data_IF_480159351020
#
_entry.id   IF_480159351020
#
_cell.length_a   1.000
_cell.length_b   1.000
_cell.length_c   1.000
_cell.angle_alpha   90.00
_cell.angle_beta   90.00
_cell.angle_gamma   90.00
#
_symmetry.space_group_name_H-M   'P 1'
#
loop_
_entity.id
_entity.type
_entity.pdbx_description
1 polymer ?
#
# COMPACT_ATOMS: atom_id res chain seq x y z
N UNK A 1 -28.36 -1.01 -61.02
CA UNK A 1 -27.93 -1.41 -59.49
C UNK A 1 -27.71 -2.99 -59.86
N UNK A 2 -26.53 -3.31 -60.03
CA UNK A 2 -25.74 -4.21 -60.59
C UNK A 2 -24.61 -4.95 -60.02
N UNK A 3 -24.37 -6.13 -59.79
CA UNK A 3 -24.44 -7.65 -60.96
C UNK A 3 -24.69 -8.92 -60.16
N UNK A 4 -25.69 -9.62 -61.05
CA UNK A 4 -25.14 -11.04 -60.98
C UNK A 4 -24.97 -11.33 -62.21
N UNK A 5 -23.78 -11.71 -62.19
CA UNK A 5 -23.61 -13.27 -63.36
C UNK A 5 -22.07 -13.57 -63.72
N UNK A 6 -22.00 -15.02 -63.07
CA UNK A 6 -20.31 -16.08 -63.33
C UNK A 6 -21.07 -16.57 -65.07
N UNK A 7 -19.98 -16.15 -65.85
CA UNK A 7 -20.00 -17.19 -67.05
C UNK A 7 -18.62 -17.63 -67.12
N UNK A 8 -18.47 -18.85 -67.50
CA UNK A 8 -17.63 -20.00 -68.03
C UNK A 8 -16.41 -18.99 -69.42
N UNK A 9 -15.37 -19.83 -70.32
CA UNK A 9 -14.49 -20.58 -70.06
C UNK A 9 -13.19 -20.19 -70.70
N UNK A 10 -12.14 -21.12 -70.23
CA UNK A 10 -10.89 -21.50 -71.37
C UNK A 10 -10.69 -20.53 -72.48
N UNK A 11 -9.28 -20.36 -72.92
CA UNK A 11 -7.95 -21.26 -72.58
C UNK A 11 -6.80 -20.19 -73.80
N UNK A 12 -5.57 -20.62 -73.27
CA UNK A 12 -4.41 -20.79 -74.25
C UNK A 12 -2.88 -20.54 -73.49
N UNK A 13 -2.00 -21.57 -73.45
CA UNK A 13 -1.22 -22.38 -74.28
C UNK A 13 -0.71 -21.85 -74.64
N UNK A 14 0.94 -21.40 -74.36
CA UNK A 14 2.03 -22.16 -75.12
C UNK A 14 3.31 -21.67 -74.14
N UNK A 15 3.67 -23.17 -74.02
CA UNK A 15 4.77 -23.85 -74.29
C UNK A 15 6.41 -22.53 -74.11
N UNK A 16 7.26 -23.10 -73.32
CA UNK A 16 8.39 -23.43 -73.91
C UNK A 16 9.10 -24.10 -71.92
N UNK A 17 9.23 -25.37 -72.74
CA UNK A 17 9.55 -26.85 -73.60
C UNK A 17 11.05 -25.85 -72.74
N UNK A 18 12.69 -26.88 -72.51
CA UNK A 18 12.83 -28.74 -72.05
C UNK A 18 14.08 -28.41 -71.34
N UNK A 19 14.61 -28.81 -70.39
CA UNK A 19 15.22 -30.48 -70.42
C UNK A 19 15.48 -30.46 -68.85
N UNK A 20 14.80 -31.85 -68.56
CA UNK A 20 15.57 -33.34 -68.53
C UNK A 20 16.02 -33.35 -67.14
N UNK A 21 15.20 -34.53 -65.93
CA UNK A 21 15.84 -36.01 -66.02
C UNK A 21 16.88 -35.55 -64.48
N UNK A 22 17.02 -36.24 -63.70
CA UNK A 22 16.18 -38.10 -63.06
C UNK A 22 16.45 -37.86 -61.67
N UNK A 23 15.60 -38.67 -61.26
CA UNK A 23 15.39 -39.44 -60.21
C UNK A 23 16.05 -38.99 -58.74
N UNK A 24 14.82 -39.41 -57.82
CA UNK A 24 14.88 -39.81 -56.67
C UNK A 24 16.64 -40.21 -55.90
N UNK A 25 16.84 -40.02 -54.98
CA UNK A 25 17.16 -40.49 -53.67
C UNK A 25 17.01 -39.91 -52.11
N UNK A 26 16.20 -40.73 -51.70
CA UNK A 26 16.12 -40.19 -50.31
C UNK A 26 17.02 -39.55 -49.24
N UNK A 27 17.18 -38.15 -49.11
CA UNK A 27 17.49 -38.15 -48.11
C UNK A 27 16.58 -37.53 -46.88
N UNK A 28 16.26 -38.19 -45.79
CA UNK A 28 15.82 -37.96 -44.72
C UNK A 28 16.68 -36.72 -43.98
N UNK A 29 15.99 -35.95 -44.19
CA UNK A 29 16.14 -34.46 -43.51
C UNK A 29 15.11 -34.40 -42.63
N UNK A 30 15.63 -34.82 -41.31
CA UNK A 30 15.28 -34.49 -39.62
C UNK A 30 14.68 -33.40 -39.34
N UNK A 31 13.54 -33.00 -39.78
CA UNK A 31 13.23 -31.30 -39.20
C UNK A 31 13.24 -32.19 -37.48
N UNK A 32 14.18 -31.65 -36.74
CA UNK A 32 14.25 -31.42 -35.60
C UNK A 32 13.07 -30.32 -35.32
N UNK A 33 12.24 -30.81 -34.55
CA UNK A 33 11.07 -30.23 -34.02
C UNK A 33 11.75 -29.58 -33.30
N UNK A 34 12.53 -27.87 -32.73
CA UNK A 34 12.73 -27.04 -32.22
C UNK A 34 11.81 -27.41 -31.11
N UNK A 35 11.73 -28.13 -30.25
CA UNK A 35 10.92 -27.76 -28.95
C UNK A 35 11.02 -26.71 -28.28
N UNK A 36 10.14 -26.19 -28.39
CA UNK A 36 9.74 -24.72 -27.62
C UNK A 36 9.75 -24.70 -26.33
N UNK A 37 11.55 -24.15 -26.11
CA UNK A 37 12.27 -23.90 -24.31
C UNK A 37 10.88 -23.20 -23.88
N UNK A 38 10.75 -23.23 -23.07
CA UNK A 38 9.70 -22.78 -21.79
C UNK A 38 10.60 -22.17 -20.88
N UNK A 39 11.11 -20.55 -20.62
CA UNK A 39 11.89 -20.03 -20.13
C UNK A 39 10.95 -19.65 -18.63
N UNK A 40 10.92 -20.02 -17.44
CA UNK A 40 10.52 -19.78 -16.68
C UNK A 40 11.72 -18.52 -15.98
N UNK A 41 11.37 -17.47 -16.19
CA UNK A 41 12.18 -16.09 -15.52
C UNK A 41 10.94 -15.81 -14.44
N UNK A 42 11.81 -14.89 -13.69
CA UNK A 42 10.82 -14.25 -12.23
C UNK A 42 11.28 -12.63 -12.74
N UNK A 43 10.57 -11.82 -12.62
CA UNK A 43 10.96 -10.11 -12.98
C UNK A 43 10.67 -9.70 -11.34
N UNK A 44 11.59 -9.41 -10.68
CA UNK A 44 11.95 -8.84 -9.67
C UNK A 44 11.82 -7.02 -9.74
N UNK A 45 10.49 -6.85 -9.12
CA UNK A 45 10.14 -5.03 -9.56
C UNK A 45 9.66 -4.95 -8.27
N UNK A 46 10.37 -4.08 -7.18
CA UNK A 46 10.28 -3.31 -6.05
C UNK A 46 9.43 -4.27 -5.14
N UNK A 47 8.14 -4.35 -5.22
CA UNK A 47 7.31 -5.52 -3.67
C UNK A 47 6.91 -6.45 -4.21
N UNK A 48 7.19 -6.76 -5.98
CA UNK A 48 6.56 -8.08 -6.07
C UNK A 48 7.83 -8.48 -7.35
N UNK A 49 7.84 -10.02 -7.23
CA UNK A 49 8.08 -11.15 -7.77
C UNK A 49 7.38 -11.72 -9.22
N UNK A 50 7.21 -11.84 -9.84
CA UNK A 50 6.43 -11.93 -10.44
C UNK A 50 6.76 -13.07 -11.90
N UNK A 51 6.66 -14.18 -12.15
CA UNK A 51 6.71 -15.37 -12.46
C UNK A 51 6.12 -15.36 -14.04
N UNK A 52 7.16 -15.08 -15.05
CA UNK A 52 6.86 -15.08 -16.26
C UNK A 52 7.34 -15.95 -17.22
N UNK A 53 6.19 -17.08 -18.55
CA UNK A 53 6.84 -18.07 -19.31
C UNK A 53 7.03 -17.51 -20.57
N UNK A 54 8.38 -17.53 -20.62
CA UNK A 54 8.52 -17.00 -22.26
C UNK A 54 9.22 -18.17 -23.16
N UNK A 55 8.04 -18.39 -23.79
CA UNK A 55 8.19 -19.36 -24.84
C UNK A 55 8.68 -19.52 -26.39
N UNK A 56 9.79 -18.03 -26.39
CA UNK A 56 9.75 -17.76 -27.75
C UNK A 56 11.84 -17.48 -27.56
N UNK A 57 12.40 -18.07 -27.94
CA UNK A 57 13.89 -18.27 -28.09
C UNK A 57 14.71 -16.32 -28.34
N UNK A 58 13.65 -15.64 -29.43
CA UNK A 58 13.88 -14.39 -29.59
C UNK A 58 13.50 -13.37 -28.80
N UNK A 59 12.51 -13.76 -28.02
CA UNK A 59 12.05 -13.00 -27.20
C UNK A 59 13.06 -12.12 -26.52
N UNK A 60 12.80 -10.54 -26.20
CA UNK A 60 13.70 -9.82 -25.45
C UNK A 60 13.66 -9.84 -24.20
N UNK A 61 14.52 -8.94 -23.51
CA UNK A 61 14.33 -8.87 -22.40
C UNK A 61 13.14 -7.99 -21.65
N UNK A 62 13.04 -7.31 -22.55
CA UNK A 62 11.75 -6.14 -22.77
C UNK A 62 10.86 -6.63 -22.78
N UNK A 63 10.21 -7.62 -23.46
CA UNK A 63 9.47 -7.97 -23.84
C UNK A 63 8.50 -9.33 -22.47
N UNK A 64 9.70 -9.74 -21.70
CA UNK A 64 9.50 -10.78 -20.63
C UNK A 64 9.10 -9.61 -19.33
N UNK A 65 10.00 -9.05 -19.41
CA UNK A 65 9.71 -7.02 -18.06
C UNK A 65 8.15 -7.12 -18.32
N UNK A 66 7.80 -6.26 -19.85
CA UNK A 66 6.74 -5.61 -20.20
C UNK A 66 5.21 -7.07 -19.46
N UNK A 67 5.49 -7.70 -20.12
CA UNK A 67 4.30 -8.98 -19.82
C UNK A 67 4.07 -9.34 -18.19
N UNK A 68 5.22 -9.01 -17.61
CA UNK A 68 5.32 -9.12 -15.99
C UNK A 68 4.70 -8.06 -15.42
N UNK A 69 5.28 -7.05 -16.02
CA UNK A 69 4.16 -5.47 -15.39
C UNK A 69 2.65 -5.70 -15.71
N UNK A 70 2.42 -6.46 -16.93
CA UNK A 70 0.82 -6.09 -17.45
C UNK A 70 0.01 -7.18 -16.66
N UNK A 71 0.99 -7.98 -16.08
CA UNK A 71 0.17 -9.26 -15.55
C UNK A 71 -0.37 -8.63 -13.88
N UNK A 72 0.77 -7.98 -13.54
CA UNK A 72 0.57 -7.27 -12.33
C UNK A 72 -0.57 -6.07 -12.90
N UNK A 73 -1.02 -5.50 -13.92
CA UNK A 73 -1.65 -4.33 -14.43
C UNK A 73 -0.48 -3.35 -13.82
N UNK A 74 0.42 -3.22 -14.20
CA UNK A 74 1.44 -2.17 -13.49
C UNK A 74 1.91 -1.62 -15.34
N UNK A 75 2.89 -0.33 -16.02
CA UNK A 75 3.04 0.06 -16.66
C UNK A 75 3.95 0.90 -16.12
N UNK A 76 5.61 0.43 -16.63
CA UNK A 76 6.90 1.03 -16.76
C UNK A 76 7.48 1.72 -17.94
N UNK A 77 7.59 2.59 -18.21
CA UNK A 77 8.21 2.48 -19.39
C UNK A 77 9.70 3.24 -19.42
N UNK A 78 10.40 3.46 -18.15
CA UNK A 78 11.56 4.14 -17.56
C UNK A 78 12.43 3.06 -16.60
N UNK A 79 12.80 1.91 -17.11
CA UNK A 79 13.71 1.11 -16.17
C UNK A 79 15.09 0.38 -16.83
N UNK A 80 15.53 0.16 -16.19
CA UNK A 80 17.07 -0.80 -16.21
C UNK A 80 16.84 -2.24 -15.72
N UNK A 81 17.47 -3.11 -16.58
CA UNK A 81 17.07 -4.65 -16.34
C UNK A 81 18.31 -5.11 -15.49
N UNK A 82 18.63 -5.72 -14.29
CA UNK A 82 19.81 -6.18 -13.94
C UNK A 82 19.68 -7.76 -13.62
N UNK A 83 20.85 -8.07 -13.65
CA UNK A 83 20.79 -9.83 -13.85
C UNK A 83 22.46 -10.27 -13.35
N UNK A 84 22.39 -10.87 -12.41
CA UNK A 84 23.61 -11.49 -11.76
C UNK A 84 24.53 -10.42 -11.19
N UNK A 85 23.90 -9.33 -10.69
CA UNK A 85 24.48 -7.82 -10.47
C UNK A 85 25.06 -7.17 -11.85
N UNK A 86 24.30 -7.61 -12.99
CA UNK A 86 25.26 -6.63 -14.55
C UNK A 86 24.28 -6.37 -15.00
N UNK A 87 24.29 -5.04 -15.25
CA UNK A 87 23.06 -4.32 -16.49
C UNK A 87 23.03 -4.91 -17.36
N UNK A 88 21.58 -5.28 -18.24
CA UNK A 88 21.11 -5.92 -19.30
C UNK A 88 20.62 -5.31 -19.66
N UNK A 89 20.85 -5.21 -21.15
CA UNK A 89 20.43 -4.97 -22.29
C UNK A 89 18.94 -5.03 -22.74
N UNK A 90 17.73 -4.73 -22.16
CA UNK A 90 16.14 -4.65 -22.90
C UNK A 90 16.18 -5.00 -24.20
N UNK A 91 17.02 -4.32 -24.97
CA UNK A 91 16.74 -5.23 -26.80
C UNK A 91 17.66 -6.14 -26.91
N UNK A 92 18.23 -6.95 -26.56
CA UNK A 92 18.76 -8.03 -26.27
C UNK A 92 17.44 -8.64 -26.09
N UNK A 93 17.52 -10.64 -26.95
CA UNK A 93 16.97 -11.66 -26.54
C UNK A 93 17.84 -12.53 -25.10
N UNK A 94 16.86 -12.64 -24.19
CA UNK A 94 17.11 -13.36 -23.18
C UNK A 94 18.69 -14.15 -23.14
N UNK A 95 18.77 -15.02 -24.44
CA UNK A 95 19.79 -15.74 -24.25
C UNK A 95 21.21 -15.04 -24.90
N UNK A 96 20.88 -14.29 -25.58
CA UNK A 96 22.21 -12.84 -26.18
C UNK A 96 22.37 -12.31 -24.98
N UNK A 97 21.40 -11.76 -23.90
CA UNK A 97 21.42 -11.14 -22.76
C UNK A 97 22.42 -11.60 -21.09
N UNK A 98 22.71 -12.93 -21.46
CA UNK A 98 23.09 -14.03 -20.97
C UNK A 98 22.10 -14.51 -19.66
N UNK A 99 21.00 -14.17 -19.70
CA UNK A 99 19.72 -14.66 -18.69
C UNK A 99 19.23 -15.44 -18.49
N UNK A 100 19.38 -16.48 -19.51
CA UNK A 100 18.93 -17.79 -19.98
C UNK A 100 20.00 -18.67 -20.09
N UNK A 101 20.40 -19.60 -19.21
CA UNK A 101 21.49 -20.57 -19.25
C UNK A 101 21.09 -22.06 -18.78
N UNK A 102 20.82 -23.14 -19.97
CA UNK A 102 20.01 -24.15 -19.72
C UNK A 102 19.72 -25.04 -18.93
N UNK A 103 19.44 -24.40 -17.23
CA UNK A 103 19.18 -25.62 -16.55
C UNK A 103 18.41 -24.47 -15.20
N UNK A 104 18.80 -23.17 -14.99
CA UNK A 104 18.13 -22.17 -13.82
C UNK A 104 17.03 -21.62 -13.94
N UNK A 105 16.30 -21.50 -12.94
CA UNK A 105 15.25 -20.31 -12.67
C UNK A 105 16.42 -18.79 -12.79
N UNK A 106 15.66 -18.00 -13.79
CA UNK A 106 16.61 -16.60 -13.74
C UNK A 106 15.91 -15.57 -13.12
N UNK A 107 16.47 -14.95 -12.35
CA UNK A 107 15.66 -13.61 -11.37
C UNK A 107 16.03 -12.28 -12.43
N UNK A 108 15.56 -11.56 -13.13
CA UNK A 108 15.52 -10.67 -13.48
C UNK A 108 15.38 -9.11 -12.59
N UNK A 109 15.97 -8.83 -12.12
CA UNK A 109 15.88 -7.56 -10.99
C UNK A 109 15.36 -6.20 -11.67
N UNK A 110 14.48 -6.01 -11.84
CA UNK A 110 14.16 -4.35 -12.96
C UNK A 110 14.13 -3.32 -12.09
N UNK A 111 14.57 -2.27 -12.38
CA UNK A 111 14.89 -1.14 -11.30
C UNK A 111 14.66 0.31 -12.30
N UNK A 112 13.76 1.08 -11.40
CA UNK A 112 12.82 2.32 -12.21
C UNK A 112 14.64 3.57 -12.78
N UNK A 113 14.47 3.65 -13.73
CA UNK A 113 15.59 4.29 -14.10
C UNK A 113 15.16 6.08 -14.16
N UNK A 114 14.87 6.39 -12.74
CA UNK A 114 15.00 7.79 -12.82
C UNK A 114 16.81 8.23 -12.76
N UNK A 115 16.65 9.26 -13.78
CA UNK A 115 17.70 10.03 -14.10
C UNK A 115 18.54 10.66 -12.65
N UNK A 116 19.83 10.02 -13.03
CA UNK A 116 20.19 11.45 -11.97
C UNK A 116 20.33 12.78 -11.73
N UNK A 117 20.06 13.34 -10.42
CA UNK A 117 20.07 14.44 -10.39
C UNK A 117 19.15 14.64 -9.17
N UNK A 118 19.63 15.71 -8.47
CA UNK A 118 18.81 16.11 -7.34
C UNK A 118 17.51 16.75 -7.67
N UNK A 119 16.31 16.61 -7.80
CA UNK A 119 15.26 16.88 -8.39
C UNK A 119 14.06 17.31 -7.17
N UNK A 120 13.83 18.77 -7.38
CA UNK A 120 12.80 19.15 -6.15
C UNK A 120 11.63 17.89 -6.20
N UNK A 121 11.23 18.22 -4.59
CA UNK A 121 10.12 17.10 -4.43
C UNK A 121 8.89 17.47 -5.22
N UNK A 122 8.24 18.73 -5.33
CA UNK A 122 7.70 18.91 -6.43
C UNK A 122 7.75 18.38 -7.74
N UNK A 123 8.61 18.64 -7.99
CA UNK A 123 8.82 17.99 -9.96
C UNK A 123 8.89 16.10 -9.81
N UNK A 124 9.20 15.62 -7.92
CA UNK A 124 8.76 14.08 -8.27
C UNK A 124 7.55 14.04 -7.77
N UNK A 125 6.74 14.88 -7.37
CA UNK A 125 5.35 14.62 -6.85
C UNK A 125 4.83 14.62 -8.06
N UNK A 126 4.62 15.49 -8.99
CA UNK A 126 4.09 15.94 -10.02
C UNK A 126 4.35 14.79 -11.02
N UNK A 127 5.61 14.02 -11.28
CA UNK A 127 6.09 12.82 -11.70
C UNK A 127 4.99 11.47 -11.69
N UNK A 128 4.87 11.75 -9.92
CA UNK A 128 4.26 10.54 -9.59
C UNK A 128 2.34 10.66 -9.60
N UNK A 129 1.85 11.88 -9.48
CA UNK A 129 0.69 12.58 -8.90
C UNK A 129 -0.22 11.49 -9.23
N UNK A 130 -0.40 10.76 -10.97
CA UNK A 130 -1.86 10.13 -11.36
C UNK A 130 -1.61 8.76 -10.65
N UNK A 131 -0.14 8.21 -10.17
CA UNK A 131 0.04 7.30 -9.26
C UNK A 131 -0.15 7.18 -7.91
N UNK A 132 -0.11 8.73 -7.46
CA UNK A 132 -0.26 8.74 -5.50
C UNK A 132 -1.20 8.01 -4.94
N UNK A 133 -2.61 7.60 -5.65
CA UNK A 133 -3.65 7.77 -5.27
C UNK A 133 -4.25 6.28 -6.08
N UNK A 134 -4.95 5.38 -5.09
CA UNK A 134 -5.69 4.65 -6.23
C UNK A 134 -7.58 4.36 -5.49
N UNK A 135 -8.15 4.37 -6.33
CA UNK A 135 -9.46 4.30 -5.76
C UNK A 135 -10.23 3.26 -6.12
N UNK A 136 -11.03 2.43 -5.21
CA UNK A 136 -11.54 1.28 -4.73
C UNK A 136 -13.17 1.30 -4.61
N UNK A 137 -13.53 0.68 -5.66
CA UNK A 137 -14.89 0.64 -5.93
C UNK A 137 -15.57 -0.65 -4.71
N UNK A 138 -16.58 0.02 -3.91
CA UNK A 138 -17.02 -1.80 -3.29
C UNK A 138 -18.03 -2.27 -3.73
N UNK A 139 -18.29 -3.22 -3.75
CA UNK A 139 -19.00 -4.69 -3.68
C UNK A 139 -20.55 -3.93 -4.02
N UNK A 140 -21.22 -3.92 -4.77
CA UNK A 140 -22.69 -3.79 -3.94
C UNK A 140 -23.71 -4.24 -3.00
N UNK A 141 -23.41 -4.92 -2.41
CA UNK A 141 -23.59 -5.86 -1.74
C UNK A 141 -22.97 -5.34 -0.11
N UNK A 142 -21.92 -4.71 -0.14
CA UNK A 142 -21.18 -3.60 0.96
C UNK A 142 -21.49 -2.16 0.62
N UNK A 143 -22.52 -1.86 -0.25
CA UNK A 143 -23.22 -0.47 -0.13
C UNK A 143 -23.99 -0.48 1.16
N UNK A 144 -23.71 1.32 1.10
CA UNK A 144 -25.08 1.44 2.44
C UNK A 144 -25.75 1.59 1.45
N UNK A 145 -27.31 1.56 2.59
CA UNK A 145 -28.31 1.87 1.71
C UNK A 145 -28.88 3.62 1.49
N UNK A 146 -28.39 4.02 2.05
CA UNK A 146 -28.17 5.88 1.92
C UNK A 146 -27.60 5.83 1.26
N UNK A 147 -28.09 7.05 0.01
CA UNK A 147 -27.71 7.59 -1.75
C UNK A 147 -26.33 8.56 -1.00
N UNK A 148 -26.50 8.92 0.32
CA UNK A 148 -25.83 10.29 1.23
C UNK A 148 -23.82 9.61 1.35
N UNK A 149 -23.83 8.15 0.82
CA UNK A 149 -22.00 6.81 1.38
C UNK A 149 -21.78 7.40 -0.17
N UNK A 150 -20.60 7.09 0.18
CA UNK A 150 -19.81 6.82 -0.78
C UNK A 150 -19.81 5.50 -1.61
N UNK A 151 -19.69 5.05 -2.12
CA UNK A 151 -19.39 3.61 -2.87
C UNK A 151 -17.56 3.29 -3.07
N UNK A 152 -16.85 4.16 -3.14
CA UNK A 152 -15.50 3.75 -3.20
C UNK A 152 -14.87 3.95 -2.05
N UNK A 153 -14.07 3.88 -2.26
CA UNK A 153 -12.50 4.57 -1.15
C UNK A 153 -11.47 5.34 -2.30
N UNK A 154 -10.78 6.16 -1.30
CA UNK A 154 -9.43 6.97 -1.97
C UNK A 154 -8.30 6.13 -0.96
N UNK A 155 -7.28 5.30 -1.51
CA UNK A 155 -6.26 4.96 -1.07
C UNK A 155 -4.72 5.52 -1.21
N UNK A 156 -3.76 4.99 -0.74
CA UNK A 156 -2.62 5.27 -0.80
C UNK A 156 -2.37 4.70 -2.00
N UNK A 157 -1.75 4.17 -3.02
CA UNK A 157 -1.01 3.66 -3.56
C UNK A 157 0.23 3.00 -2.88
N UNK A 158 1.16 2.14 -3.27
CA UNK A 158 2.52 1.80 -3.34
C UNK A 158 3.41 3.05 -2.84
N UNK A 159 3.39 3.63 -4.35
CA UNK A 159 4.16 5.12 -4.35
C UNK A 159 3.51 5.99 -3.41
N UNK A 160 2.60 6.19 -3.42
CA UNK A 160 1.51 7.44 -2.68
C UNK A 160 2.47 7.35 -1.22
N UNK A 161 2.17 5.51 -0.39
CA UNK A 161 2.72 5.36 0.54
C UNK A 161 3.74 5.15 1.53
N UNK A 162 5.06 5.36 -0.37
CA UNK A 162 6.37 5.31 -0.10
C UNK A 162 6.62 6.83 -0.07
N UNK A 163 5.96 7.89 -0.91
CA UNK A 163 6.12 8.91 -0.76
C UNK A 163 5.52 10.02 1.02
N UNK A 164 4.82 9.43 1.40
CA UNK A 164 4.20 9.29 2.60
C UNK A 164 5.12 9.72 3.39
N UNK A 165 5.62 8.34 4.15
CA UNK A 165 6.80 7.41 4.32
C UNK A 165 8.06 8.53 4.13
N UNK A 166 8.73 8.83 3.37
CA UNK A 166 9.89 9.56 3.09
C UNK A 166 9.15 11.23 2.95
N UNK A 167 8.15 11.99 3.70
CA UNK A 167 7.93 12.93 4.14
C UNK A 167 8.18 13.16 5.79
N UNK A 168 7.95 12.09 6.30
CA UNK A 168 7.91 11.93 7.64
C UNK A 168 9.51 11.22 8.18
N UNK A 169 10.02 10.95 7.46
CA UNK A 169 11.13 10.39 7.40
C UNK A 169 12.08 11.38 7.47
N UNK A 170 11.78 12.84 6.53
CA UNK A 170 12.55 13.87 6.67
C UNK A 170 12.73 14.58 7.86
N UNK A 171 11.48 14.95 8.36
CA UNK A 171 11.20 15.27 9.61
C UNK A 171 12.13 15.29 10.51
N UNK A 172 11.54 13.71 11.01
CA UNK A 172 12.29 12.88 11.84
C UNK A 172 13.70 13.10 11.96
N UNK A 173 14.31 12.58 10.92
CA UNK A 173 15.74 13.16 10.63
C UNK A 173 16.06 14.58 10.97
N UNK A 174 15.58 15.60 10.80
CA UNK A 174 15.93 16.87 11.14
C UNK A 174 15.26 16.76 12.51
N UNK A 175 14.79 16.56 13.31
CA UNK A 175 14.23 16.53 14.54
C UNK A 175 15.38 15.91 15.79
N UNK A 176 15.64 14.54 15.12
CA UNK A 176 17.01 13.78 15.85
C UNK A 176 18.08 14.15 15.74
N UNK A 177 18.32 15.49 14.89
CA UNK A 177 20.01 15.87 14.55
C UNK A 177 19.56 17.07 15.49
N UNK A 178 18.65 17.61 16.75
CA UNK A 178 17.92 19.14 17.54
C UNK A 178 18.34 19.91 16.10
N UNK A 179 17.54 19.86 15.10
CA UNK A 179 17.33 20.96 13.95
C UNK A 179 15.75 21.04 13.83
N UNK A 180 15.17 22.58 13.41
CA UNK A 180 13.67 22.42 13.16
C UNK A 180 14.09 23.52 11.93
N UNK A 181 12.56 23.66 11.07
CA UNK A 181 12.75 25.05 10.24
C UNK A 181 11.28 25.74 10.79
N UNK A 182 11.22 25.54 11.95
CA UNK A 182 10.03 25.84 12.89
C UNK A 182 8.75 26.65 11.75
N UNK A 183 8.05 25.41 10.71
CA UNK A 183 7.41 25.35 9.93
C UNK A 183 7.67 26.08 8.43
N UNK A 184 9.01 26.92 8.38
CA UNK A 184 9.34 27.56 6.80
C UNK A 184 9.98 27.20 6.34
N UNK A 185 9.09 26.17 5.53
CA UNK A 185 9.62 25.36 4.38
C UNK A 185 8.66 25.07 3.18
N UNK A 186 8.23 24.75 1.95
CA UNK A 186 7.52 24.68 1.42
C UNK A 186 8.19 23.06 0.48
N UNK A 187 7.11 22.70 -0.64
CA UNK A 187 7.68 21.21 -1.34
C UNK A 187 8.87 21.83 -2.14
N UNK A 188 9.10 22.94 -2.26
CA UNK A 188 10.52 23.58 -3.41
C UNK A 188 11.27 23.48 -2.19
N UNK A 189 11.11 23.72 -1.41
CA UNK A 189 12.63 23.51 0.02
C UNK A 189 12.71 21.90 -0.06
N UNK A 190 12.06 21.08 -0.31
CA UNK A 190 12.27 19.62 -0.08
C UNK A 190 13.28 19.03 -2.10
N UNK A 191 14.12 18.24 -1.80
CA UNK A 191 14.80 17.78 -2.47
C UNK A 191 14.54 16.20 -2.38
N UNK A 192 14.23 15.61 -3.38
CA UNK A 192 14.60 14.08 -3.63
C UNK A 192 15.65 13.82 -4.29
N UNK A 193 16.49 12.88 -3.51
CA UNK A 193 17.10 12.00 -3.68
C UNK A 193 17.50 10.49 -4.38
N UNK A 194 17.49 10.51 -5.59
CA UNK A 194 17.11 9.17 -6.10
C UNK A 194 18.31 7.92 -5.64
N UNK A 195 19.43 8.15 -5.49
CA UNK A 195 20.60 7.59 -5.31
C UNK A 195 20.61 6.89 -3.82
N UNK A 196 20.14 7.37 -3.30
CA UNK A 196 19.88 7.26 -1.33
C UNK A 196 18.19 6.26 -1.35
N UNK A 197 17.25 6.98 -2.60
CA UNK A 197 15.55 6.99 -1.62
C UNK A 197 15.76 7.59 -0.65
N UNK A 198 15.96 9.09 -1.00
CA UNK A 198 15.94 10.26 0.38
C UNK A 198 15.23 11.63 0.13
N UNK A 199 14.40 12.01 1.00
CA UNK A 199 14.14 13.38 0.70
C UNK A 199 15.37 14.09 1.57
N UNK A 200 15.81 15.50 1.36
CA UNK A 200 16.63 16.16 2.43
C UNK A 200 16.31 17.43 1.98
N UNK A 201 16.43 18.53 2.40
CA UNK A 201 15.93 19.65 2.20
C UNK A 201 17.18 19.97 1.50
N UNK A 202 16.69 21.62 0.44
CA UNK A 202 17.74 22.64 0.07
C UNK A 202 18.85 23.05 1.09
N UNK A 203 20.28 23.41 0.72
CA UNK A 203 21.07 23.97 1.20
C UNK A 203 20.54 25.70 1.70
N UNK A 204 19.38 25.92 0.43
CA UNK A 204 19.17 27.03 1.05
C UNK A 204 18.16 27.47 2.05
N UNK A 205 17.92 26.65 2.64
CA UNK A 205 16.93 26.49 3.86
C UNK A 205 18.02 26.90 4.82
N UNK A 206 16.94 27.70 6.32
CA UNK A 206 17.84 28.33 7.14
C UNK A 206 16.83 27.17 8.16
N UNK A 207 17.87 26.71 8.96
CA UNK A 207 17.62 25.78 9.88
C UNK A 207 17.61 26.63 11.22
N UNK A 208 17.02 26.11 12.66
CA UNK A 208 17.17 26.83 13.96
C UNK A 208 17.98 25.33 14.48
N UNK A 209 18.78 25.84 15.08
CA UNK A 209 19.75 24.29 15.72
C UNK A 209 18.94 24.43 17.38
N UNK A 210 18.70 23.74 17.97
CA UNK A 210 18.68 23.47 19.48
C UNK A 210 20.28 22.88 19.97
N UNK A 211 21.12 23.45 21.04
CA UNK A 211 22.28 23.22 21.52
C UNK A 211 22.05 22.68 22.78
N UNK A 212 21.56 21.65 23.08
CA UNK A 212 21.28 20.79 23.31
C UNK A 212 19.76 20.60 24.15
N UNK A 213 19.46 19.75 25.42
CA UNK A 213 17.84 19.38 25.47
C UNK A 213 17.64 20.44 26.08
N UNK A 214 18.15 21.53 26.79
CA UNK A 214 17.54 22.55 27.78
C UNK A 214 17.03 23.89 26.81
N UNK A 215 17.24 23.37 25.40
CA UNK A 215 17.21 24.66 24.11
C UNK A 215 16.50 24.27 23.67
N UNK A 216 15.76 23.15 23.52
CA UNK A 216 14.69 22.32 22.42
C UNK A 216 13.36 23.24 22.34
N UNK A 217 13.16 23.62 21.49
CA UNK A 217 11.40 23.86 21.52
C UNK A 217 10.30 23.09 20.72
N UNK A 218 9.85 22.37 21.81
CA UNK A 218 8.81 21.85 20.91
C UNK A 218 7.76 22.57 19.83
N UNK A 219 7.20 24.03 20.37
CA UNK A 219 6.26 24.74 19.38
C UNK A 219 7.18 24.68 18.13
N UNK A 220 8.51 24.59 18.03
CA UNK A 220 9.21 24.72 16.16
C UNK A 220 9.19 22.98 15.43
N UNK A 221 9.09 22.13 16.40
CA UNK A 221 8.82 20.70 16.06
C UNK A 221 7.58 20.73 15.67
N UNK A 222 6.52 21.08 16.08
CA UNK A 222 5.32 21.10 15.92
C UNK A 222 5.07 21.65 14.63
N UNK A 223 5.78 23.37 14.09
CA UNK A 223 5.33 23.93 13.41
C UNK A 223 5.80 23.28 11.93
N UNK A 224 7.05 22.33 12.00
CA UNK A 224 7.53 21.26 10.91
C UNK A 224 6.41 20.48 10.81
N UNK A 225 5.40 19.78 12.02
CA UNK A 225 4.56 19.19 11.53
C UNK A 225 3.44 19.44 10.75
N UNK A 226 2.85 21.05 11.66
CA UNK A 226 1.62 21.02 10.98
C UNK A 226 1.88 21.79 9.37
N UNK A 227 3.29 22.40 9.10
CA UNK A 227 3.56 22.03 7.42
C UNK A 227 3.40 21.03 6.56
N UNK A 228 4.14 20.02 7.57
CA UNK A 228 3.59 18.77 6.65
C UNK A 228 2.31 18.19 6.47
N UNK A 229 1.16 18.48 7.63
CA UNK A 229 -0.21 18.41 7.30
C UNK A 229 -0.81 19.05 6.49
N UNK A 230 0.09 20.53 6.25
CA UNK A 230 -0.24 21.21 4.57
C UNK A 230 -0.05 21.00 3.81
N UNK A 231 1.06 20.00 3.56
CA UNK A 231 1.21 19.23 2.02
C UNK A 231 0.74 18.48 1.72
N UNK A 232 0.05 17.56 3.08
CA UNK A 232 -0.58 16.57 2.98
C UNK A 232 -2.38 16.82 2.17
N UNK A 233 -2.68 18.14 2.92
CA UNK A 233 -3.78 18.30 2.55
C UNK A 233 -3.95 18.99 1.01
N UNK A 234 -2.80 19.90 0.81
CA UNK A 234 -2.56 20.09 -0.97
C UNK A 234 -3.05 19.06 -2.08
N UNK A 235 -1.82 17.77 -1.80
CA UNK A 235 -1.03 17.14 -2.53
C UNK A 235 -1.62 15.70 -2.56
N UNK A 236 -2.18 15.03 -1.16
CA UNK A 236 -2.67 13.95 -1.42
C UNK A 236 -4.01 13.77 -1.38
N UNK A 237 -4.43 14.24 -2.60
CA UNK A 237 -6.38 14.57 -2.72
C UNK A 237 -6.27 13.89 -4.31
N UNK A 238 -7.49 13.06 -4.36
CA UNK A 238 -8.27 12.40 -5.46
C UNK A 238 -9.39 13.06 -5.50
N UNK A 239 -9.81 14.51 -7.09
CA UNK A 239 -10.23 14.85 -7.61
C UNK A 239 -11.15 13.87 -8.36
N UNK A 240 -12.72 13.91 -7.92
CA UNK A 240 -13.65 13.08 -8.44
C UNK A 240 -13.96 13.57 -10.25
N UNK A 241 -13.84 12.87 -11.18
CA UNK A 241 -14.19 13.59 -12.21
C UNK A 241 -15.67 13.83 -13.10
N UNK A 242 -16.38 13.39 -12.48
CA UNK A 242 -17.58 13.75 -12.68
C UNK A 242 -18.67 14.76 -11.62
N UNK A 243 -18.24 15.21 -10.36
CA UNK A 243 -18.78 15.70 -9.37
C UNK A 243 -17.68 16.81 -8.86
N UNK A 244 -16.10 16.56 -9.31
CA UNK A 244 -15.65 17.76 -8.81
C UNK A 244 -14.98 17.91 -7.81
N UNK A 245 -15.60 17.02 -6.42
CA UNK A 245 -15.45 16.77 -5.43
C UNK A 245 -14.17 16.68 -4.97
N UNK A 246 -13.22 16.64 -3.74
CA UNK A 246 -11.87 16.49 -3.61
C UNK A 246 -12.21 15.30 -2.33
N UNK A 247 -11.39 14.30 -2.10
CA UNK A 247 -11.04 12.97 -1.57
C UNK A 247 -9.99 12.99 -1.10
N UNK A 248 -9.65 12.80 0.25
CA UNK A 248 -8.58 12.41 0.72
C UNK A 248 -8.50 10.72 1.01
N UNK A 249 -7.47 10.49 1.01
CA UNK A 249 -6.89 9.02 1.29
C UNK A 249 -7.79 8.39 2.50
N UNK A 250 -8.07 7.02 2.93
CA UNK A 250 -8.30 6.97 4.15
C UNK A 250 -7.76 7.02 5.02
N UNK A 251 -8.20 7.22 5.95
CA UNK A 251 -7.52 7.69 7.29
C UNK A 251 -6.74 8.94 7.24
N UNK A 252 -6.01 9.61 6.24
CA UNK A 252 -5.52 10.88 5.75
C UNK A 252 -6.11 11.85 6.46
N UNK A 253 -7.47 12.15 6.62
CA UNK A 253 -7.96 13.27 7.89
C UNK A 253 -7.80 13.11 9.48
N UNK A 254 -8.24 11.89 9.43
CA UNK A 254 -7.47 11.72 10.79
C UNK A 254 -6.33 12.06 11.50
N UNK A 255 -5.35 11.65 10.20
CA UNK A 255 -3.50 11.73 10.31
C UNK A 255 -3.66 13.67 10.71
N UNK A 256 -4.25 14.15 9.68
CA UNK A 256 -4.37 15.59 9.89
C UNK A 256 -4.42 16.12 10.97
N UNK A 257 -5.69 15.84 11.85
CA UNK A 257 -5.87 16.46 12.71
C UNK A 257 -5.49 15.97 14.03
N UNK A 258 -5.39 14.79 14.04
CA UNK A 258 -3.69 13.92 14.76
C UNK A 258 -2.70 14.86 14.94
N UNK A 259 -2.10 15.23 13.95
CA UNK A 259 -1.18 16.33 13.77
C UNK A 259 -1.31 17.66 14.93
N UNK A 260 -2.54 18.12 13.72
CA UNK A 260 -3.08 19.34 14.48
C UNK A 260 -3.13 19.51 15.87
N UNK A 261 -3.69 18.88 16.75
CA UNK A 261 -4.13 18.95 17.78
C UNK A 261 -3.43 17.77 18.96
N UNK A 262 -2.30 17.29 18.70
CA UNK A 262 -1.00 16.99 19.10
C UNK A 262 -0.51 17.51 20.36
N UNK A 263 -0.26 17.23 21.63
CA UNK A 263 0.48 18.05 22.65
C UNK A 263 2.12 18.45 22.19
N UNK A 264 2.34 19.72 22.25
CA UNK A 264 3.75 20.16 22.11
C UNK A 264 5.14 18.91 22.78
N UNK A 265 4.69 18.48 23.78
CA UNK A 265 5.53 16.93 24.31
C UNK A 265 5.13 16.28 23.18
N UNK A 266 4.12 15.75 22.37
CA UNK A 266 4.59 14.69 21.62
C UNK A 266 5.19 14.45 19.97
N UNK A 267 5.80 15.04 20.13
CA UNK A 267 6.56 15.73 19.04
C UNK A 267 8.45 15.47 19.49
N UNK A 268 8.52 15.44 20.96
CA UNK A 268 9.48 15.64 21.75
C UNK A 268 9.97 14.24 22.10
N UNK A 269 9.18 13.10 22.60
CA UNK A 269 9.00 11.92 22.87
C UNK A 269 9.50 11.11 21.13
N UNK A 270 10.52 10.04 21.18
CA UNK A 270 10.25 9.29 20.24
C UNK A 270 8.80 8.12 20.06
N UNK A 271 7.97 7.82 21.97
CA UNK A 271 6.89 7.66 21.80
C UNK A 271 5.47 8.19 21.07
N UNK A 272 5.41 9.75 21.39
CA UNK A 272 4.89 10.53 20.71
C UNK A 272 4.60 10.71 19.56
N UNK A 273 5.97 10.45 18.67
CA UNK A 273 6.23 10.34 17.24
C UNK A 273 5.54 8.98 16.60
N UNK A 274 6.32 8.04 17.16
CA UNK A 274 5.92 6.36 16.75
C UNK A 274 4.04 6.35 16.63
N UNK A 275 3.35 7.84 16.90
CA UNK A 275 1.67 7.24 16.78
C UNK A 275 1.66 7.88 15.24
N UNK A 276 2.60 8.49 14.65
CA UNK A 276 2.78 9.25 13.26
C UNK A 276 2.88 7.92 12.19
N UNK A 277 3.84 7.84 12.51
CA UNK A 277 4.63 6.63 11.87
C UNK A 277 3.83 5.34 11.68
N UNK A 278 3.17 5.24 12.73
CA UNK A 278 1.95 3.49 13.16
C UNK A 278 0.65 4.35 12.24
N UNK A 279 0.55 5.49 12.00
CA UNK A 279 -1.13 5.42 12.00
C UNK A 279 -1.84 4.74 10.56
N UNK A 280 -3.15 4.53 11.00
CA UNK A 280 -3.15 3.29 10.05
C UNK A 280 -3.20 3.89 8.36
N UNK A 281 -3.52 5.37 8.14
CA UNK A 281 -3.31 5.65 7.00
C UNK A 281 -1.96 5.49 6.17
N UNK A 282 -0.85 4.82 7.05
CA UNK A 282 0.17 4.40 6.49
C UNK A 282 0.03 2.75 6.21
N UNK A 283 -1.00 2.38 6.61
CA UNK A 283 -1.05 1.06 6.06
C UNK A 283 -2.05 0.41 5.21
N UNK A 284 -1.79 -0.36 4.39
CA UNK A 284 -2.90 -1.05 3.66
C UNK A 284 -3.79 -1.78 4.19
N UNK A 285 -5.25 -1.65 3.07
CA UNK A 285 -6.30 -2.22 3.73
C UNK A 285 -6.20 -4.03 4.24
N UNK A 286 -5.03 -4.36 3.87
CA UNK A 286 -5.20 -5.80 4.24
C UNK A 286 -3.94 -6.08 5.63
N UNK A 287 -3.07 -5.06 5.45
CA UNK A 287 -2.40 -4.63 6.90
C UNK A 287 -3.02 -4.43 7.98
N UNK A 288 -4.31 -3.34 7.75
CA UNK A 288 -5.30 -2.70 8.61
C UNK A 288 -6.09 -3.71 8.93
N UNK A 289 -6.47 -5.12 8.38
CA UNK A 289 -7.61 -6.22 8.51
C UNK A 289 -6.87 -6.93 9.54
N UNK A 290 -5.55 -7.39 9.09
CA UNK A 290 -4.50 -8.33 9.87
C UNK A 290 -4.52 -7.52 11.34
N UNK A 291 -4.34 -6.40 11.66
CA UNK A 291 -4.03 -5.35 12.41
C UNK A 291 -5.36 -5.68 13.54
N UNK A 292 -6.75 -5.27 13.06
CA UNK A 292 -7.72 -5.69 13.85
C UNK A 292 -7.59 -7.17 14.13
N UNK A 293 -7.56 -8.42 13.50
CA UNK A 293 -7.58 -9.45 13.80
C UNK A 293 -6.76 -9.44 14.88
N UNK A 294 -5.38 -9.14 14.85
CA UNK A 294 -4.25 -9.39 15.47
C UNK A 294 -4.37 -8.93 17.06
N UNK A 295 -5.08 -7.54 17.08
CA UNK A 295 -5.72 -7.00 18.58
C UNK A 295 -6.73 -7.64 18.92
N UNK A 296 -7.04 -8.35 18.64
CA UNK A 296 -8.91 -9.34 18.80
C UNK A 296 -8.25 -10.70 19.79
N UNK A 297 -7.25 -11.35 18.91
CA UNK A 297 -6.38 -12.20 19.77
C UNK A 297 -5.52 -11.91 21.02
N UNK A 298 -4.79 -10.59 20.72
CA UNK A 298 -3.87 -10.43 21.88
C UNK A 298 -5.00 -9.95 22.86
N UNK A 299 -6.05 -9.37 23.10
CA UNK A 299 -6.65 -8.98 24.12
C UNK A 299 -7.70 -10.57 24.62
N UNK A 300 -7.53 -11.69 24.13
CA UNK A 300 -7.59 -13.13 24.64
C UNK A 300 -6.76 -13.56 25.51
N UNK A 301 -5.74 -13.25 25.08
CA UNK A 301 -4.16 -13.37 25.70
C UNK A 301 -3.51 -12.60 26.86
N UNK A 302 -4.66 -11.20 27.15
CA UNK A 302 -3.53 -10.78 28.18
C UNK A 302 -4.35 -10.89 29.86
N UNK A 303 -4.00 -11.07 30.28
CA UNK A 303 -3.57 -11.69 32.33
C UNK A 303 -4.71 -10.09 32.46
N UNK A 304 -5.21 -10.43 33.78
CA UNK A 304 -6.27 -9.71 34.42
C UNK A 304 -6.12 -8.35 34.40
N UNK A 305 -4.49 -7.81 35.06
CA UNK A 305 -4.28 -6.57 35.21
C UNK A 305 -4.32 -5.49 33.78
N UNK A 306 -3.14 -6.67 32.75
CA UNK A 306 -3.24 -5.69 31.44
C UNK A 306 -4.33 -5.46 30.55
N UNK A 307 -5.65 -6.72 30.91
CA UNK A 307 -7.09 -6.60 30.47
C UNK A 307 -7.26 -5.55 31.39
N UNK A 308 -7.64 -5.21 32.42
CA UNK A 308 -8.11 -4.14 33.13
C UNK A 308 -7.17 -2.67 32.62
N UNK A 309 -5.89 -2.32 32.91
CA UNK A 309 -5.56 -1.30 32.00
C UNK A 309 -5.98 -1.13 30.67
N UNK A 310 -6.01 -1.85 29.79
CA UNK A 310 -6.53 -1.92 28.33
C UNK A 310 -8.11 -1.49 28.25
N UNK A 311 -8.70 -1.66 28.85
CA UNK A 311 -10.44 -1.30 29.32
C UNK A 311 -10.57 -0.11 29.59
N UNK A 312 -9.57 0.58 30.74
CA UNK A 312 -9.70 1.70 31.32
C UNK A 312 -8.99 2.69 30.35
N UNK A 313 -8.47 2.67 29.21
CA UNK A 313 -7.87 3.22 28.09
C UNK A 313 -8.61 3.55 26.63
N UNK A 314 -9.31 1.95 26.52
CA UNK A 314 -10.49 2.48 25.20
C UNK A 314 -11.81 2.23 26.54
N UNK A 315 -12.77 3.33 27.40
CA UNK A 315 -13.43 2.91 27.95
C UNK A 315 -14.31 2.60 27.30
N UNK A 316 -15.62 2.12 27.19
CA UNK A 316 -16.38 1.93 26.52
C UNK A 316 -17.82 3.86 27.23
N UNK A 317 -17.31 3.68 25.14
CA UNK A 317 -17.95 5.41 25.80
C UNK A 317 -19.56 4.73 25.62
N UNK A 318 -20.33 5.62 26.27
CA UNK A 318 -21.61 5.14 27.02
C UNK A 318 -22.55 4.85 26.00
N UNK A 319 -22.90 3.94 25.33
CA UNK A 319 -24.36 3.59 24.51
C UNK A 319 -24.14 4.06 23.37
N UNK A 320 -24.45 2.88 22.36
CA UNK A 320 -24.80 3.00 21.01
C UNK A 320 -24.07 3.66 19.86
N UNK A 321 -22.98 3.58 19.86
CA UNK A 321 -22.18 3.18 19.33
C UNK A 321 -22.69 2.95 17.62
N UNK A 322 -22.93 1.53 17.87
CA UNK A 322 -23.38 1.19 16.85
C UNK A 322 -24.87 1.27 16.24
N UNK A 323 -25.45 2.33 16.91
CA UNK A 323 -26.61 2.69 16.16
C UNK A 323 -26.10 3.96 15.72
N UNK A 324 -25.35 4.88 16.11
CA UNK A 324 -24.58 5.43 15.02
C UNK A 324 -23.80 5.04 14.39
N UNK A 325 -22.93 3.99 13.96
CA UNK A 325 -22.67 3.25 12.91
C UNK A 325 -24.62 3.31 11.93
N UNK A 326 -24.31 3.62 10.83
CA UNK A 326 -25.46 3.88 10.12
C UNK A 326 -26.13 2.17 9.30
N UNK A 327 -26.80 1.75 9.42
CA UNK A 327 -26.97 0.29 9.25
C UNK A 327 -27.56 -0.18 7.94
N UNK A 328 -26.48 -0.40 7.35
CA UNK A 328 -26.24 -1.13 5.76
C UNK A 328 -26.71 -2.18 5.86
N UNK A 329 -26.79 -3.26 5.10
CA UNK A 329 -27.62 -4.49 4.41
C UNK A 329 -26.28 -5.59 5.67
N UNK A 330 -25.06 -5.40 5.15
CA UNK A 330 -24.16 -6.73 5.37
C UNK A 330 -23.69 -5.95 7.17
N UNK A 331 -24.04 -4.68 8.02
CA UNK A 331 -23.60 -4.78 9.17
C UNK A 331 -24.99 -4.95 9.56
N UNK A 332 -26.16 -4.97 9.40
CA UNK A 332 -27.59 -5.76 9.88
C UNK A 332 -27.28 -6.89 9.83
N UNK A 333 -26.50 -7.86 8.71
CA UNK A 333 -26.59 -9.45 9.28
C UNK A 333 -25.29 -9.62 10.05
N UNK A 334 -24.55 -8.65 10.49
CA UNK A 334 -23.35 -9.12 11.32
C UNK A 334 -23.97 -8.60 12.78
N UNK A 335 -24.48 -7.91 13.24
CA UNK A 335 -25.18 -7.32 14.35
C UNK A 335 -26.38 -8.28 14.51
N UNK A 336 -26.95 -9.19 13.96
CA UNK A 336 -28.30 -10.42 14.07
C UNK A 336 -27.03 -11.53 13.92
N UNK A 337 -26.26 -11.72 13.86
CA UNK A 337 -25.66 -13.02 13.72
C UNK A 337 -25.76 -13.63 15.80
N UNK A 338 -26.02 -14.89 15.35
CA UNK A 338 -26.02 -15.54 16.40
C UNK A 338 -24.50 -15.82 17.00
N UNK A 339 -24.14 -15.37 18.43
CA UNK A 339 -23.06 -16.60 19.16
C UNK A 339 -23.46 -17.31 20.34
N UNK A 340 -21.96 -17.63 20.79
CA UNK A 340 -22.55 -18.65 21.94
C UNK A 340 -21.29 -17.22 23.07
N UNK A 341 -21.87 -16.80 24.17
CA UNK A 341 -21.54 -15.42 24.76
C UNK A 341 -21.02 -17.03 25.94
N UNK A 342 -20.42 -16.09 27.19
CA UNK A 342 -19.31 -16.85 28.33
C UNK A 342 -20.52 -17.87 28.93
N UNK A 343 -21.63 -18.12 29.20
CA UNK A 343 -22.73 -18.74 29.92
C UNK A 343 -22.93 -19.70 29.17
N UNK A 344 -22.37 -19.73 27.65
CA UNK A 344 -23.27 -21.06 26.72
C UNK A 344 -24.61 -21.19 26.29
N UNK A 345 -25.04 -19.45 25.81
CA UNK A 345 -26.29 -19.06 25.64
C UNK A 345 -26.06 -18.26 24.43
N UNK A 346 -26.90 -18.90 23.38
CA UNK A 346 -26.77 -18.08 22.49
C UNK A 346 -27.95 -17.04 22.46
N UNK A 347 -26.87 -15.75 21.76
CA UNK A 347 -27.27 -14.23 21.84
C UNK A 347 -27.32 -13.45 20.50
N UNK A 348 -27.51 -12.63 19.99
CA UNK A 348 -27.39 -11.66 18.57
C UNK A 348 -26.06 -10.78 19.34
N UNK A 349 -25.26 -10.89 18.76
CA UNK A 349 -24.32 -9.99 18.31
C UNK A 349 -24.50 -8.86 18.98
N UNK A 350 -25.48 -8.10 18.74
CA UNK A 350 -25.90 -6.68 19.18
C UNK A 350 -26.75 -6.60 20.62
N UNK A 351 -27.08 -7.99 21.29
CA UNK A 351 -27.22 -8.09 22.68
C UNK A 351 -25.90 -7.91 23.08
N UNK A 352 -24.57 -8.34 22.80
CA UNK A 352 -23.65 -8.69 23.73
C UNK A 352 -22.44 -7.59 23.09
N UNK A 353 -22.70 -6.54 22.11
CA UNK A 353 -21.70 -5.21 22.34
C UNK A 353 -21.95 -4.39 23.26
N UNK A 354 -23.07 -3.79 24.15
CA UNK A 354 -23.32 -2.87 25.16
C UNK A 354 -22.77 -3.72 26.26
N UNK A 355 -21.73 -4.96 26.59
CA UNK A 355 -21.33 -5.62 27.50
C UNK A 355 -20.16 -5.90 27.12
N UNK A 356 -19.66 -5.39 25.84
CA UNK A 356 -18.20 -6.00 25.59
C UNK A 356 -17.29 -4.59 25.57
N UNK A 357 -16.36 -4.65 26.79
CA UNK A 357 -15.49 -3.48 26.87
C UNK A 357 -14.36 -3.31 25.42
N UNK A 358 -14.30 -3.90 24.30
CA UNK A 358 -14.25 -3.75 23.10
C UNK A 358 -15.06 -3.79 21.94
N UNK A 359 -16.25 -3.28 22.35
CA UNK A 359 -17.28 -3.77 21.58
C UNK A 359 -17.19 -3.52 19.90
N UNK A 360 -16.52 -2.12 19.55
CA UNK A 360 -16.07 -2.00 18.41
C UNK A 360 -14.98 -2.50 17.59
N UNK A 361 -13.86 -3.33 18.27
CA UNK A 361 -12.80 -3.98 17.64
C UNK A 361 -13.60 -5.77 17.10
N UNK A 362 -14.14 -6.45 18.27
CA UNK A 362 -15.29 -7.25 18.09
C UNK A 362 -15.94 -6.92 16.71
N UNK A 363 -16.63 -6.06 16.73
CA UNK A 363 -17.97 -5.94 15.58
C UNK A 363 -16.94 -6.11 14.28
N UNK A 364 -15.77 -5.00 14.36
CA UNK A 364 -15.25 -5.02 13.02
C UNK A 364 -14.27 -6.03 12.92
N UNK A 365 -13.84 -6.90 13.65
CA UNK A 365 -13.23 -8.53 12.94
C UNK A 365 -14.73 -9.26 12.72
N UNK A 366 -15.42 -9.20 13.44
CA UNK A 366 -17.01 -9.72 12.98
C UNK A 366 -17.55 -9.55 11.48
N UNK A 367 -17.14 -8.66 10.93
CA UNK A 367 -17.43 -7.67 10.32
C UNK A 367 -17.04 -8.25 9.07
N UNK A 368 -15.49 -8.38 9.00
CA UNK A 368 -14.40 -8.64 8.14
C UNK A 368 -14.52 -10.26 7.77
N UNK A 369 -15.00 -11.34 9.10
CA UNK A 369 -14.64 -12.14 9.20
C UNK A 369 -16.35 -13.07 8.25
N UNK A 370 -17.25 -12.20 8.45
CA UNK A 370 -18.06 -12.48 7.71
C UNK A 370 -18.72 -12.59 6.47
N UNK A 371 -18.29 -10.97 6.21
CA UNK A 371 -17.83 -10.58 4.61
C UNK A 371 -17.32 -11.68 3.89
N UNK A 372 -16.13 -11.72 4.02
CA UNK A 372 -15.21 -13.00 3.48
C UNK A 372 -15.60 -14.45 3.49
N UNK A 373 -16.61 -14.90 4.54
CA UNK A 373 -17.24 -16.26 4.22
C UNK A 373 -17.83 -16.78 3.51
N UNK A 374 -18.24 -16.06 2.50
CA UNK A 374 -18.97 -16.74 1.40
C UNK A 374 -17.99 -16.76 0.09
N UNK A 375 -16.99 -16.43 0.60
CA UNK A 375 -15.62 -16.54 -0.73
C UNK A 375 -15.65 -15.29 -1.38
N UNK A 376 -16.70 -14.62 -1.55
CA UNK A 376 -16.89 -13.35 -2.84
C UNK A 376 -16.06 -12.41 -2.82
N UNK A 377 -15.67 -12.13 -1.25
CA UNK A 377 -15.12 -10.87 -0.93
C UNK A 377 -13.95 -10.66 -0.40
N UNK A 378 -12.83 -10.18 -0.84
CA UNK A 378 -11.11 -10.04 -0.05
C UNK A 378 -11.62 -9.15 1.24
N UNK A 379 -10.19 -9.49 1.70
CA UNK A 379 -10.59 -9.12 3.18
C UNK A 379 -10.07 -7.17 3.11
N UNK A 380 -9.65 -6.86 1.90
CA UNK A 380 -9.08 -5.43 1.52
C UNK A 380 -10.94 -5.20 1.06
N UNK A 381 -11.58 -5.63 0.46
CA UNK A 381 -12.81 -5.17 0.25
C UNK A 381 -13.75 -4.94 1.37
N UNK A 382 -13.76 -5.69 2.50
CA UNK A 382 -14.07 -5.74 3.89
C UNK A 382 -13.93 -5.00 4.65
N UNK A 383 -12.58 -4.60 4.38
CA UNK A 383 -12.04 -3.56 5.34
C UNK A 383 -11.88 -2.39 4.59
N UNK A 384 -12.45 -2.07 3.60
CA UNK A 384 -12.54 -0.78 3.08
C UNK A 384 -14.17 0.09 2.89
N UNK A 385 -15.03 -1.00 3.69
CA UNK A 385 -15.74 -0.74 4.16
C UNK A 385 -16.08 0.47 5.55
N UNK A 386 -15.09 -0.31 6.17
CA UNK A 386 -15.21 0.34 7.50
C UNK A 386 -14.69 1.70 7.86
N UNK A 387 -13.60 2.19 6.77
CA UNK A 387 -13.80 4.07 6.84
C UNK A 387 -14.72 4.48 6.49
N UNK A 388 -15.42 3.78 5.63
CA UNK A 388 -16.80 4.43 5.26
C UNK A 388 -18.06 4.91 6.43
N UNK A 389 -18.18 3.65 7.02
CA UNK A 389 -19.12 3.76 7.74
C UNK A 389 -18.80 4.15 9.22
N UNK A 390 -17.49 3.98 9.62
CA UNK A 390 -17.11 4.54 11.18
C UNK A 390 -15.14 4.75 10.72
N UNK A 391 -15.10 6.07 10.29
CA UNK A 391 -13.84 6.86 9.91
C UNK A 391 -12.67 6.90 11.28
N UNK A 392 -13.74 6.99 12.23
CA UNK A 392 -12.76 7.40 13.32
C UNK A 392 -12.50 5.88 14.54
N UNK A 393 -13.07 4.76 14.26
CA UNK A 393 -12.61 3.84 15.01
C UNK A 393 -11.31 3.27 15.20
N UNK A 394 -10.54 2.95 13.84
CA UNK A 394 -9.22 2.41 13.89
C UNK A 394 -8.03 3.51 14.35
N UNK A 395 -8.26 4.87 13.92
CA UNK A 395 -7.74 5.50 14.39
C UNK A 395 -7.46 5.87 15.60
N UNK A 396 -8.35 6.05 16.13
CA UNK A 396 -8.74 6.64 17.70
C UNK A 396 -8.36 5.31 18.78
N UNK A 397 -8.59 4.04 18.25
CA UNK A 397 -8.09 3.06 18.71
C UNK A 397 -6.54 3.05 18.89
N UNK A 398 -5.96 2.81 17.69
CA UNK A 398 -4.18 2.91 18.05
C UNK A 398 -3.96 4.50 18.67
N UNK A 399 -4.22 5.30 18.42
CA UNK A 399 -4.17 6.75 19.74
C UNK A 399 -4.20 6.42 20.96
N UNK A 400 -5.35 5.63 21.37
CA UNK A 400 -5.78 5.31 22.73
C UNK A 400 -4.53 3.96 22.89
N UNK A 401 -4.67 3.13 22.48
CA UNK A 401 -3.74 1.90 22.80
C UNK A 401 -2.16 2.38 22.72
N UNK A 402 -1.53 3.48 21.96
CA UNK A 402 -0.24 4.05 21.70
C UNK A 402 -0.30 5.26 23.11
N UNK A 403 -1.00 5.58 23.70
CA UNK A 403 -0.94 6.73 24.70
C UNK A 403 -0.65 5.93 26.25
N UNK A 404 -1.63 4.68 25.60
CA UNK A 404 -1.44 3.87 27.26
C UNK A 404 -0.06 3.06 27.42
N UNK A 405 0.78 3.04 25.92
CA UNK A 405 1.74 2.22 26.01
C UNK A 405 2.90 3.52 26.19
N UNK A 406 2.47 4.61 26.49
CA UNK A 406 3.61 5.82 26.80
C UNK A 406 3.22 6.28 28.38
N UNK A 407 2.48 5.71 28.84
CA UNK A 407 2.07 6.10 30.51
C UNK A 407 3.15 5.75 31.26
N UNK A 408 3.07 4.32 31.30
CA UNK A 408 4.15 4.00 32.61
C UNK A 408 4.76 2.53 31.89
N UNK A 409 6.05 2.30 32.76
CA UNK A 409 6.69 1.04 32.12
C UNK A 409 5.82 -0.23 32.29
N UNK A 410 4.92 0.10 33.65
CA UNK A 410 4.28 -1.07 33.64
C UNK A 410 3.33 -1.52 32.79
N UNK A 411 2.31 -0.51 32.43
CA UNK A 411 1.61 -0.35 30.71
C UNK A 411 1.99 -0.89 29.46
N UNK A 412 3.51 -0.44 29.29
CA UNK A 412 4.35 -0.89 27.85
C UNK A 412 5.15 -2.66 28.56
N UNK A 413 5.02 -3.01 29.52
CA UNK A 413 5.38 -4.43 29.57
C UNK A 413 4.28 -5.24 29.91
N UNK A 414 3.15 -4.57 29.95
CA UNK A 414 1.81 -5.49 29.96
C UNK A 414 1.12 -5.23 28.57
N UNK A 415 1.36 -4.13 27.89
CA UNK A 415 1.30 -3.67 26.66
C UNK A 415 2.39 -4.70 25.55
N UNK A 416 2.65 -5.95 25.03
CA UNK A 416 3.43 -6.03 24.04
C UNK A 416 2.92 -5.35 22.39
N UNK A 417 3.20 -3.93 22.47
CA UNK A 417 2.35 -3.65 21.18
C UNK A 417 3.58 -3.39 20.11
N UNK A 418 4.82 -4.03 20.25
CA UNK A 418 5.63 -4.18 19.54
C UNK A 418 5.44 -5.31 18.81
N UNK A 419 4.76 -6.15 19.36
CA UNK A 419 4.60 -7.60 18.68
C UNK A 419 3.14 -7.78 18.27
N UNK A 420 2.23 -6.86 18.57
CA UNK A 420 0.86 -6.92 18.28
C UNK A 420 0.85 -5.88 16.83
N UNK A 421 1.23 -4.72 17.10
CA UNK A 421 1.22 -3.68 15.72
C UNK A 421 2.84 -4.18 15.08
N UNK A 422 2.87 -5.45 15.13
CA UNK A 422 3.91 -5.69 14.59
C UNK A 422 5.09 -4.62 13.94
N UNK A 423 5.85 -4.16 14.97
CA UNK A 423 6.73 -2.71 14.95
C UNK A 423 7.54 -3.20 13.47
N UNK A 424 8.03 -2.39 12.98
CA UNK A 424 8.93 -2.31 12.23
C UNK A 424 9.90 -1.92 12.99
N UNK A 425 10.67 -2.07 13.09
CA UNK A 425 12.20 -1.93 13.74
C UNK A 425 12.66 -1.64 12.64
N UNK A 426 12.45 -0.63 11.17
CA UNK A 426 13.01 0.12 10.25
C UNK A 426 13.26 0.81 10.54
N UNK A 427 12.59 1.65 12.06
CA UNK A 427 14.21 2.43 12.49
C UNK A 427 15.00 1.79 14.18
N UNK A 428 16.03 0.93 13.99
CA UNK A 428 16.79 0.59 14.48
C UNK A 428 17.35 2.02 14.93
N UNK A 429 16.47 2.64 16.45
CA UNK A 429 17.31 3.95 16.74
C UNK A 429 17.85 3.32 17.49
N UNK A 430 19.33 3.87 17.91
CA UNK A 430 20.43 4.03 18.48
C UNK A 430 19.73 5.05 19.88
N UNK A 431 19.69 4.00 21.18
CA UNK A 431 18.45 4.45 22.46
C UNK A 431 19.62 5.92 22.58
N UNK A 432 19.04 7.11 22.23
CA UNK A 432 18.91 8.12 22.79
C UNK A 432 18.70 8.68 24.35
N UNK A 433 18.19 7.55 25.31
CA UNK A 433 17.69 7.61 26.45
C UNK A 433 19.45 7.19 26.93
N UNK A 434 20.17 7.31 26.59
CA UNK A 434 21.48 7.32 27.41
C UNK A 434 22.21 8.81 27.96
#
# INVERSE_FOLDING_TARGET
MELKDTALPSPSSNINTVTSNTMNSTIQCERESKTKSIHNIYVDFLHFKEKVHVSDHSATVRVAIDNALQLRNCTNLDYYAVYDNKLVNNELSLESAGVCNNSTISTISVRPRIRGGLLSFDSYLAAIKDHLLVTRVLPQKLWHWDQGYDHFVVELSPVGLRALRLLFELIERMHLNGMSLDGKFGLGDIMYNSEFDRLQFSSSVNFVQYRGPELFNAEFCQNDMFNIASILLEHFRWKHPTDGNEYLPVYMDQLVKYIYNMDSNCGRTRKGRSVIFNHCCMMTATERAALIQSLRDYERGLESFAWFALRTALPNEKEEWFKQMKIGYSTYQVLYYSRINQSGERVLLKQYLPLCPLSHLDFSRCFIVHAIKSGEDSMEQAENYLPIVDPLFLPYLLERITNMYNQTQLAADALDIDNILGWRRKFDHKDADA
#
